data_IF_914944648675
#
_entry.id   IF_914944648675
#
_cell.length_a   1.000
_cell.length_b   1.000
_cell.length_c   1.000
_cell.angle_alpha   90.00
_cell.angle_beta   90.00
_cell.angle_gamma   90.00
#
_symmetry.space_group_name_H-M   'P 1'
#
loop_
_entity.id
_entity.type
_entity.pdbx_description
1 polymer ?
#
# COMPACT_ATOMS: atom_id res chain seq x y z
N UNK A 1 29.26 -26.92 -29.79
CA UNK A 1 27.95 -27.00 -29.17
C UNK A 1 27.58 -27.11 -27.71
N UNK A 2 27.41 -26.00 -27.49
CA UNK A 2 27.93 -25.73 -26.42
C UNK A 2 26.30 -25.76 -25.36
N UNK A 3 26.89 -26.46 -24.24
CA UNK A 3 25.84 -26.37 -23.06
C UNK A 3 25.98 -25.35 -21.95
N UNK A 4 25.20 -24.69 -21.82
CA UNK A 4 24.99 -22.96 -21.01
C UNK A 4 23.68 -23.57 -19.87
N UNK A 5 24.94 -24.53 -19.40
CA UNK A 5 24.45 -24.45 -18.10
C UNK A 5 24.65 -23.08 -16.75
N UNK A 6 23.39 -22.82 -16.82
CA UNK A 6 23.35 -21.35 -15.68
C UNK A 6 23.64 -22.03 -14.23
N UNK A 7 25.33 -21.46 -13.89
CA UNK A 7 25.35 -21.78 -12.64
C UNK A 7 25.20 -20.53 -11.67
N UNK A 8 24.13 -21.18 -10.47
CA UNK A 8 23.39 -20.22 -9.93
C UNK A 8 24.77 -19.84 -8.52
N UNK A 9 25.16 -18.52 -8.55
CA UNK A 9 25.95 -18.24 -7.57
C UNK A 9 25.70 -18.20 -6.20
N UNK A 10 26.60 -19.11 -5.39
CA UNK A 10 26.22 -19.31 -4.01
C UNK A 10 27.09 -18.23 -3.19
N UNK A 11 26.23 -17.38 -2.89
CA UNK A 11 26.67 -16.22 -2.20
C UNK A 11 27.74 -16.60 -0.25
N UNK A 12 28.52 -16.78 -0.56
CA UNK A 12 29.50 -17.63 0.85
C UNK A 12 29.72 -16.50 1.76
N UNK A 13 29.24 -15.63 1.39
CA UNK A 13 30.24 -14.04 2.73
C UNK A 13 28.75 -13.67 3.16
N UNK A 14 28.23 -13.71 4.52
CA UNK A 14 27.31 -13.47 5.51
C UNK A 14 27.40 -11.46 5.46
N UNK A 15 28.41 -11.24 4.99
CA UNK A 15 28.15 -9.78 4.91
C UNK A 15 27.25 -9.03 3.32
N UNK A 16 27.69 -10.17 2.08
CA UNK A 16 27.07 -9.84 1.45
C UNK A 16 25.68 -10.35 1.56
N UNK A 17 25.28 -11.31 2.35
CA UNK A 17 23.80 -11.88 2.56
C UNK A 17 22.82 -10.57 3.00
N UNK A 18 23.56 -9.70 3.96
CA UNK A 18 23.05 -8.50 4.57
C UNK A 18 22.86 -7.17 4.22
N UNK A 19 24.08 -7.37 2.95
CA UNK A 19 23.97 -5.91 1.88
C UNK A 19 22.84 -6.44 0.34
N UNK A 20 22.82 -7.62 0.26
CA UNK A 20 21.84 -8.35 -0.83
C UNK A 20 20.41 -8.40 0.13
N UNK A 21 20.30 -8.43 1.03
CA UNK A 21 18.82 -8.47 1.54
C UNK A 21 18.72 -7.10 1.84
N UNK A 22 19.10 -6.01 1.75
CA UNK A 22 19.03 -4.60 1.64
C UNK A 22 18.62 -4.01 0.38
N UNK A 23 19.33 -4.69 -0.37
CA UNK A 23 18.91 -4.66 -2.20
C UNK A 23 18.05 -5.21 -2.56
N UNK A 24 17.30 -6.22 -2.02
CA UNK A 24 16.18 -7.20 -2.80
C UNK A 24 15.03 -6.23 -2.09
N UNK A 25 15.01 -5.18 -1.75
CA UNK A 25 14.21 -3.99 -1.05
C UNK A 25 13.43 -3.13 -2.50
N UNK A 26 12.83 -3.57 -3.29
CA UNK A 26 12.47 -2.58 -4.65
C UNK A 26 12.47 -1.10 -4.08
N UNK A 27 12.65 -0.40 -4.36
CA UNK A 27 12.78 1.53 -4.45
C UNK A 27 11.31 1.55 -3.96
N UNK A 28 10.62 0.99 -4.21
CA UNK A 28 8.70 0.89 -3.93
C UNK A 28 8.17 0.90 -2.46
N UNK A 29 9.38 0.36 -1.33
CA UNK A 29 8.28 0.78 -0.16
C UNK A 29 8.30 1.80 0.28
N UNK A 30 8.80 2.67 -0.10
CA UNK A 30 8.74 4.22 0.70
C UNK A 30 7.02 5.06 1.25
N UNK A 31 5.97 4.07 0.94
CA UNK A 31 4.77 3.91 1.45
C UNK A 31 4.67 3.82 2.96
N UNK A 32 5.77 2.64 3.16
CA UNK A 32 6.02 1.93 4.67
C UNK A 32 6.23 3.26 5.45
N UNK A 33 7.03 4.33 5.33
CA UNK A 33 7.26 5.11 6.21
C UNK A 33 6.09 6.30 6.54
N UNK A 34 5.30 5.73 5.79
CA UNK A 34 3.98 7.26 5.83
C UNK A 34 3.21 6.57 7.08
N UNK A 35 2.98 7.58 7.72
CA UNK A 35 1.76 8.21 9.30
C UNK A 35 0.52 7.25 8.63
N UNK A 36 0.15 7.35 7.48
CA UNK A 36 -1.39 6.74 7.23
C UNK A 36 -1.28 5.39 6.69
N UNK A 37 0.29 4.70 6.42
CA UNK A 37 0.13 3.40 6.63
C UNK A 37 0.34 2.34 7.28
N UNK A 38 -0.42 1.58 8.07
CA UNK A 38 -0.54 0.51 8.64
C UNK A 38 -0.02 -0.77 8.46
N UNK A 39 0.82 -1.24 7.42
CA UNK A 39 1.41 -2.19 7.23
C UNK A 39 -0.25 -3.38 7.56
N UNK A 40 -0.08 -4.60 7.95
CA UNK A 40 -0.69 -5.40 8.08
C UNK A 40 -1.76 -6.01 9.53
N UNK A 41 -2.75 -4.95 9.46
CA UNK A 41 -3.43 -4.75 10.26
C UNK A 41 -4.97 -5.91 9.51
N UNK A 42 -6.11 -6.15 10.30
CA UNK A 42 -7.51 -6.88 10.25
C UNK A 42 -7.76 -5.45 10.02
N UNK A 43 -9.09 -5.94 9.14
CA UNK A 43 -10.48 -5.61 9.27
C UNK A 43 -11.43 -4.67 10.36
N UNK A 44 -10.91 -5.52 11.33
CA UNK A 44 -11.79 -5.52 12.81
C UNK A 44 -10.65 -4.32 12.98
N UNK A 45 -9.66 -4.23 13.26
CA UNK A 45 -7.86 -3.40 13.98
C UNK A 45 -8.31 -2.08 13.46
N UNK A 46 -8.87 -2.22 12.29
CA UNK A 46 -8.97 -1.22 10.67
C UNK A 46 -10.11 0.08 11.43
N UNK A 47 -11.30 -0.89 12.40
CA UNK A 47 -12.82 -0.48 13.11
C UNK A 47 -12.42 0.31 13.86
N UNK A 48 -11.52 -0.60 14.73
CA UNK A 48 -11.22 0.27 16.03
C UNK A 48 -10.25 1.11 16.01
N UNK A 49 -9.33 1.41 15.24
CA UNK A 49 -8.94 2.74 15.15
C UNK A 49 -9.38 3.61 14.32
N UNK A 50 -10.25 3.67 12.97
CA UNK A 50 -11.27 4.95 12.21
C UNK A 50 -12.26 4.83 13.63
N UNK A 51 -12.35 3.94 14.56
CA UNK A 51 -13.73 4.94 15.50
C UNK A 51 -13.29 5.65 16.38
N UNK A 52 -11.65 5.13 17.20
CA UNK A 52 -10.71 5.92 17.86
C UNK A 52 -10.80 7.20 17.63
N UNK A 53 -10.95 7.74 16.16
CA UNK A 53 -10.74 8.95 15.96
C UNK A 53 -12.23 9.83 15.41
N UNK A 54 -12.98 9.20 16.07
CA UNK A 54 -14.41 9.52 16.37
C UNK A 54 -15.35 9.54 15.10
N UNK A 55 -15.15 8.37 14.01
CA UNK A 55 -15.64 8.34 12.47
C UNK A 55 -16.03 9.52 11.84
N UNK A 56 -15.42 10.77 11.99
CA UNK A 56 -15.51 11.63 10.85
C UNK A 56 -15.13 11.52 9.64
N UNK A 57 -15.73 12.37 8.81
CA UNK A 57 -15.60 12.21 7.39
C UNK A 57 -14.40 12.65 7.17
N UNK A 58 -13.77 11.84 6.43
CA UNK A 58 -12.65 11.94 5.36
C UNK A 58 -11.47 11.03 6.05
N UNK A 59 -11.58 10.53 7.67
CA UNK A 59 -10.79 9.83 8.52
C UNK A 59 -10.13 8.55 7.31
N UNK A 60 -8.72 8.27 7.32
CA UNK A 60 -8.83 7.51 6.56
C UNK A 60 -7.25 6.22 7.00
N UNK A 61 -6.63 5.09 6.84
CA UNK A 61 -5.74 4.81 6.30
C UNK A 61 -5.36 4.19 5.36
N UNK A 62 -4.29 3.47 5.12
CA UNK A 62 -3.93 2.42 4.30
C UNK A 62 -3.39 1.72 4.82
N UNK A 63 -3.43 -0.64 4.36
CA UNK A 63 -3.26 -1.09 5.02
C UNK A 63 -2.84 -2.46 4.09
N UNK A 64 -2.00 -3.44 4.51
CA UNK A 64 -1.96 -4.37 3.01
C UNK A 64 -3.48 -5.18 3.33
N UNK A 65 -3.34 -5.93 1.90
CA UNK A 65 -4.80 -6.86 1.69
C UNK A 65 -4.13 -8.10 2.55
N UNK A 66 -5.19 -8.39 3.16
CA UNK A 66 -5.11 -10.34 3.90
C UNK A 66 -5.64 -10.82 2.47
N UNK A 67 -6.25 -10.75 1.74
CA UNK A 67 -6.84 -11.57 0.51
C UNK A 67 -5.87 -11.60 -0.86
N UNK A 68 -5.25 -10.76 -0.72
CA UNK A 68 -4.72 -10.23 -2.07
C UNK A 68 -3.16 -9.47 -2.09
N UNK A 69 -2.32 -10.78 -2.21
CA UNK A 69 -1.06 -10.86 -2.45
C UNK A 69 -0.34 -9.49 -3.68
N UNK A 70 0.64 -8.92 -2.58
CA UNK A 70 0.84 -7.37 -3.31
C UNK A 70 -0.22 -6.09 -3.63
N UNK A 71 -1.38 -6.75 -3.33
CA UNK A 71 -2.19 -5.63 -2.84
C UNK A 71 -2.26 -4.72 -1.45
N UNK A 72 -2.99 -3.67 -1.67
CA UNK A 72 -3.40 -3.12 -0.69
C UNK A 72 -5.02 -2.59 -0.07
N UNK A 73 -5.26 -1.97 0.80
CA UNK A 73 -6.94 -1.72 1.03
C UNK A 73 -6.59 -0.23 1.80
N UNK A 74 -7.26 0.86 0.83
CA UNK A 74 -8.20 2.11 1.41
C UNK A 74 -9.06 2.35 2.37
N UNK A 75 -9.04 2.26 3.86
CA UNK A 75 -10.03 2.31 4.37
C UNK A 75 -10.32 3.97 4.46
N UNK A 76 -11.81 4.02 4.53
CA UNK A 76 -11.75 5.47 4.44
C UNK A 76 -13.69 5.56 5.64
N UNK A 77 -13.84 6.61 6.44
CA UNK A 77 -14.89 7.15 7.29
C UNK A 77 -15.18 7.87 6.31
N UNK A 78 -16.90 7.85 5.99
CA UNK A 78 -18.31 8.30 5.63
C UNK A 78 -19.15 8.66 6.10
N UNK A 79 -19.93 9.38 6.79
CA UNK A 79 -21.71 9.39 7.14
C UNK A 79 -21.39 8.05 8.03
N UNK A 80 -20.50 8.22 8.86
CA UNK A 80 -20.43 7.14 10.33
C UNK A 80 -20.16 5.91 9.74
N UNK A 81 -19.97 5.64 8.39
CA UNK A 81 -19.32 4.29 7.88
C UNK A 81 -18.17 4.14 7.19
N UNK A 82 -17.48 2.81 7.52
CA UNK A 82 -15.81 2.68 6.63
C UNK A 82 -16.55 1.59 5.54
N UNK A 83 -15.75 2.33 4.55
CA UNK A 83 -15.79 1.95 3.55
C UNK A 83 -14.21 1.37 2.89
N UNK A 84 -14.02 -0.25 2.03
CA UNK A 84 -12.90 -0.93 1.94
C UNK A 84 -12.77 -0.79 0.75
N UNK A 85 -11.92 0.33 -0.33
CA UNK A 85 -11.32 0.05 -1.19
C UNK A 85 -10.08 -0.86 -1.50
N UNK A 86 -10.24 -1.85 -2.23
CA UNK A 86 -9.04 -2.54 -3.04
C UNK A 86 -8.06 -2.08 -3.54
N UNK A 87 -7.09 -1.64 -3.47
CA UNK A 87 -6.17 -1.42 -4.34
C UNK A 87 -4.87 -2.51 -5.15
N UNK A 88 -5.23 -2.52 -6.38
CA UNK A 88 -4.86 -3.62 -6.69
C UNK A 88 -3.35 -3.08 -8.07
N UNK A 89 -2.29 -3.87 -7.87
CA UNK A 89 -1.14 -3.62 -8.77
C UNK A 89 -1.49 -4.27 -10.53
N UNK A 90 -1.42 -3.04 -11.03
CA UNK A 90 -1.35 -3.54 -12.52
C UNK A 90 -0.20 -2.80 -13.55
N UNK A 91 0.09 -4.14 -14.17
CA UNK A 91 1.78 -4.11 -15.05
C UNK A 91 0.75 -3.24 -16.57
N UNK A 92 1.52 -2.05 -16.92
CA UNK A 92 1.05 -1.68 -18.09
C UNK A 92 2.47 -1.17 -18.62
N UNK A 93 3.15 -1.71 -19.80
CA UNK A 93 4.16 -1.74 -20.77
C UNK A 93 5.35 -1.97 -19.80
N UNK A 94 5.29 -2.82 -19.12
CA UNK A 94 6.54 -3.60 -18.14
C UNK A 94 6.36 -2.61 -17.07
N UNK A 95 5.82 -1.51 -16.81
CA UNK A 95 5.76 -0.66 -15.61
C UNK A 95 4.43 -0.78 -14.78
N UNK A 96 4.79 -1.16 -13.48
CA UNK A 96 4.14 -1.18 -12.09
C UNK A 96 3.56 0.26 -12.00
N UNK A 97 2.02 0.12 -11.98
CA UNK A 97 0.89 1.03 -11.38
C UNK A 97 0.12 0.26 -10.41
N UNK A 98 -0.81 1.33 -9.36
CA UNK A 98 -1.56 1.03 -8.71
C UNK A 98 -3.21 1.48 -9.21
N UNK A 99 -3.81 0.56 -8.72
CA UNK A 99 -5.31 1.15 -8.83
C UNK A 99 -6.58 0.98 -8.24
N UNK A 100 -7.83 1.21 -8.35
CA UNK A 100 -9.25 1.17 -7.38
C UNK A 100 -10.38 1.19 -8.35
N UNK A 101 -10.02 1.55 -9.76
CA UNK A 101 -11.25 1.70 -10.33
C UNK A 101 -10.64 0.91 -11.94
N UNK A 102 -10.16 -0.58 -11.42
CA UNK A 102 -10.21 -1.45 -12.61
C UNK A 102 -9.50 -0.85 -13.73
N UNK A 103 -7.87 0.00 -13.12
CA UNK A 103 -7.03 0.51 -14.04
C UNK A 103 -7.94 1.63 -14.53
N UNK A 104 -8.88 2.41 -14.60
CA UNK A 104 -9.37 3.87 -15.78
C UNK A 104 -8.72 4.97 -14.57
N UNK A 105 -8.49 4.70 -13.68
CA UNK A 105 -7.19 5.83 -12.91
C UNK A 105 -6.03 5.03 -12.63
N UNK A 106 -4.36 5.54 -12.49
CA UNK A 106 -3.65 4.62 -12.33
C UNK A 106 -2.59 5.69 -11.98
N UNK A 107 -1.89 5.14 -10.56
CA UNK A 107 -0.96 5.73 -9.89
C UNK A 107 0.45 5.14 -9.69
N UNK A 108 1.36 6.02 -9.83
CA UNK A 108 3.10 5.13 -9.73
C UNK A 108 3.44 4.67 -8.60
N UNK A 109 2.32 5.65 -7.49
CA UNK A 109 2.65 4.47 -6.27
C UNK A 109 1.47 4.70 -5.81
N UNK A 110 1.55 4.30 -3.76
CA UNK A 110 0.60 4.74 -3.00
C UNK A 110 0.64 6.02 -2.67
N UNK A 111 1.33 6.78 -2.36
CA UNK A 111 2.02 8.11 -1.67
C UNK A 111 0.77 9.12 -2.94
N UNK A 112 1.36 8.92 -4.72
CA UNK A 112 0.46 9.43 -5.43
C UNK A 112 -0.98 9.60 -5.22
N UNK A 113 -0.84 8.28 -5.25
CA UNK A 113 -2.57 7.70 -4.65
C UNK A 113 -3.23 8.61 -3.93
N UNK A 114 -2.79 8.75 -2.69
CA UNK A 114 -3.05 9.38 -1.43
C UNK A 114 -3.70 10.88 -1.36
N UNK A 115 -2.40 11.25 -2.17
CA UNK A 115 -1.79 12.75 -2.54
C UNK A 115 -3.48 13.45 -3.34
N UNK A 116 -3.51 12.46 -4.13
CA UNK A 116 -4.49 13.21 -5.52
C UNK A 116 -5.93 12.23 -4.77
N UNK A 117 -6.09 11.89 -3.88
CA UNK A 117 -7.39 11.57 -3.39
C UNK A 117 -7.60 12.49 -1.97
N UNK A 118 -6.74 13.24 -1.74
CA UNK A 118 -6.63 14.26 -0.56
C UNK A 118 -7.55 15.76 -1.32
N UNK A 119 -7.02 15.61 -2.89
CA UNK A 119 -7.27 16.99 -3.42
C UNK A 119 -8.31 16.71 -4.16
N UNK A 120 -8.59 15.44 -4.72
CA UNK A 120 -9.60 15.05 -5.53
C UNK A 120 -10.74 14.16 -5.04
N UNK A 121 -12.11 13.82 -5.15
CA UNK A 121 -13.23 12.54 -4.77
C UNK A 121 -12.72 11.38 -5.39
N UNK A 122 -12.35 11.35 -6.50
CA UNK A 122 -12.40 10.43 -7.74
C UNK A 122 -13.56 9.64 -6.88
N UNK A 123 -13.48 8.56 -7.04
CA UNK A 123 -14.75 7.25 -6.80
C UNK A 123 -15.25 6.99 -5.49
N UNK A 124 -14.18 7.91 -4.58
CA UNK A 124 -14.45 7.47 -3.03
C UNK A 124 -16.02 8.44 -2.76
N UNK A 125 -16.41 8.20 -2.00
CA UNK A 125 -17.36 8.98 -1.28
C UNK A 125 -17.35 10.72 -0.99
N UNK A 126 -16.17 10.83 -0.47
CA UNK A 126 -15.06 11.79 -0.16
C UNK A 126 -13.96 12.02 -0.40
N UNK A 127 -13.25 13.65 -0.06
CA UNK A 127 -11.85 13.95 -0.23
C UNK A 127 -11.50 12.67 1.08
N UNK A 128 -9.90 12.57 1.03
CA UNK A 128 -9.33 12.33 2.41
C UNK A 128 -8.50 13.16 3.09
N UNK A 129 -8.84 13.18 4.22
CA UNK A 129 -8.52 14.79 4.92
C UNK A 129 -7.74 14.19 6.25
N UNK A 130 -7.99 13.46 7.47
CA UNK A 130 -7.05 13.43 8.65
C UNK A 130 -6.88 11.41 8.34
N UNK A 131 -5.77 11.38 8.24
CA UNK A 131 -5.30 9.79 8.75
C UNK A 131 -4.61 9.57 9.91
N UNK A 132 -5.43 8.05 10.35
CA UNK A 132 -5.36 7.38 11.93
C UNK A 132 -3.92 7.46 11.55
N UNK A 133 -3.32 7.80 12.77
CA UNK A 133 -1.43 7.63 13.19
C UNK A 133 -1.34 6.59 13.29
N UNK A 134 0.02 5.76 12.92
CA UNK A 134 0.58 4.56 13.05
C UNK A 134 0.58 4.48 14.49
N UNK A 135 -0.06 4.18 15.58
CA UNK A 135 0.40 3.82 16.53
C UNK A 135 1.32 2.64 16.87
N UNK A 136 2.68 3.05 17.15
CA UNK A 136 3.52 1.70 17.66
C UNK A 136 3.38 1.83 18.93
N UNK A 137 2.73 0.34 19.17
CA UNK A 137 2.50 -0.02 20.65
C UNK A 137 4.01 -0.34 20.95
#
# INVERSE_FOLDING_TARGET
MDFSGCTGRVIENPSEVLTAALEEAPPSSIHRTQPWFHGRISREDTQQLIGRQGMVDGVFLVRESQRNPKGFVLSLCHLQRIKHYLILPVSEEGRLYFTMDDGQTRFADLIQLVEFHQINRGILPCKLRHYCTCVAL
#
